data_IF_851529770607
#
_entry.id   IF_851529770607
#
_cell.length_a   1.000
_cell.length_b   1.000
_cell.length_c   1.000
_cell.angle_alpha   90.00
_cell.angle_beta   90.00
_cell.angle_gamma   90.00
#
_symmetry.space_group_name_H-M   'P 1'
#
loop_
_entity.id
_entity.type
_entity.pdbx_description
1 polymer ?
#
# COMPACT_ATOMS: atom_id res chain seq x y z
N UNK A 1 10.40 -17.93 -1.78
CA UNK A 1 10.24 -17.31 -3.27
C UNK A 1 10.88 -15.62 -2.78
N UNK A 2 11.73 -15.23 -3.41
CA UNK A 2 11.67 -13.71 -3.27
C UNK A 2 10.64 -12.69 -3.79
N UNK A 3 10.05 -11.98 -2.47
CA UNK A 3 9.07 -10.84 -3.29
C UNK A 3 9.62 -9.67 -4.42
N UNK A 4 9.29 -9.40 -5.25
CA UNK A 4 9.93 -8.06 -5.63
C UNK A 4 8.68 -7.04 -5.77
N UNK A 5 9.62 -5.91 -5.61
CA UNK A 5 8.65 -4.66 -5.17
C UNK A 5 9.34 -3.39 -6.30
N UNK A 6 8.28 -3.03 -6.78
CA UNK A 6 8.53 -1.70 -7.94
C UNK A 6 8.00 -0.68 -7.36
N UNK A 7 9.21 0.20 -6.98
CA UNK A 7 9.20 1.96 -6.60
C UNK A 7 8.04 2.30 -7.47
N UNK A 8 7.30 3.13 -6.98
CA UNK A 8 6.10 4.07 -7.67
C UNK A 8 6.33 5.40 -7.10
N UNK A 9 7.15 6.16 -6.49
CA UNK A 9 7.54 7.25 -5.45
C UNK A 9 8.40 7.08 -4.46
N UNK A 10 9.37 7.56 -4.63
CA UNK A 10 10.64 8.47 -3.50
C UNK A 10 10.73 9.76 -3.66
N UNK A 11 10.49 10.21 -2.02
CA UNK A 11 10.51 11.79 -2.02
C UNK A 11 11.07 11.91 -0.88
N UNK A 12 11.28 12.87 -0.01
CA UNK A 12 11.65 13.52 0.93
C UNK A 12 10.50 14.28 1.63
N UNK A 13 9.79 13.88 3.05
CA UNK A 13 8.72 14.84 3.64
C UNK A 13 8.91 14.97 4.67
N UNK A 14 9.70 16.68 4.84
CA UNK A 14 10.30 17.59 5.32
C UNK A 14 11.61 16.71 6.01
N UNK A 15 11.86 15.81 6.97
CA UNK A 15 13.09 15.42 7.66
C UNK A 15 13.12 13.80 7.32
N UNK A 16 11.92 13.42 7.16
CA UNK A 16 12.01 11.64 6.81
C UNK A 16 11.80 11.32 4.65
N UNK A 17 12.34 10.46 5.20
CA UNK A 17 11.83 9.95 3.12
C UNK A 17 11.24 9.11 3.08
N UNK A 18 10.41 8.69 2.08
CA UNK A 18 9.29 8.14 1.69
C UNK A 18 9.43 7.27 1.05
N UNK A 19 9.23 5.98 1.02
CA UNK A 19 9.31 5.12 -0.65
C UNK A 19 7.87 4.49 -0.67
N UNK A 20 7.30 4.36 -1.21
CA UNK A 20 6.36 3.68 -1.49
C UNK A 20 6.72 2.72 -2.59
N UNK A 21 6.30 1.23 -2.76
CA UNK A 21 6.47 0.41 -3.63
C UNK A 21 5.53 -0.48 -3.78
N UNK A 22 5.21 -0.86 -5.29
CA UNK A 22 4.47 -2.23 -5.92
C UNK A 22 4.33 -3.54 -5.23
N UNK A 23 3.81 -4.34 -4.55
CA UNK A 23 4.10 -5.77 -5.01
C UNK A 23 3.19 -6.43 -5.35
N UNK A 24 2.91 -7.98 -6.01
CA UNK A 24 1.93 -8.47 -5.93
C UNK A 24 0.76 -8.84 -4.82
N UNK A 25 -0.38 -8.92 -5.14
CA UNK A 25 -1.10 -8.79 -3.97
C UNK A 25 -1.54 -10.96 -4.09
N UNK A 26 -1.57 -11.12 -3.01
CA UNK A 26 -1.96 -12.85 -2.78
C UNK A 26 -3.29 -13.01 -2.49
N UNK A 27 -3.91 -12.31 -1.54
CA UNK A 27 -5.33 -12.49 -1.54
C UNK A 27 -6.45 -12.73 -3.37
N UNK A 28 -7.05 -13.47 -3.43
CA UNK A 28 -8.48 -13.72 -4.43
C UNK A 28 -8.83 -12.70 -4.77
N UNK A 29 -9.41 -11.61 -5.97
CA UNK A 29 -9.72 -10.41 -5.54
C UNK A 29 -11.54 -10.74 -5.35
N UNK A 30 -11.68 -12.25 -5.30
CA UNK A 30 -13.40 -12.33 -4.84
C UNK A 30 -13.09 -12.39 -3.71
N UNK A 31 -12.18 -12.36 -2.79
CA UNK A 31 -12.15 -12.21 -1.39
C UNK A 31 -12.98 -10.98 -0.78
N UNK A 32 -12.30 -10.35 -1.87
CA UNK A 32 -12.29 -8.58 -1.33
C UNK A 32 -14.09 -7.73 -2.05
N UNK A 33 -14.10 -8.17 -3.06
CA UNK A 33 -15.41 -7.66 -3.56
C UNK A 33 -16.26 -8.74 -3.55
N UNK A 34 -17.56 -7.66 -3.53
CA UNK A 34 -18.78 -8.39 -3.43
C UNK A 34 -19.55 -8.99 -4.58
N UNK A 35 -19.40 -10.80 -3.79
CA UNK A 35 -19.70 -11.65 -4.79
C UNK A 35 -20.92 -11.76 -5.09
N UNK A 36 -22.36 -11.12 -4.14
CA UNK A 36 -23.42 -11.15 -4.39
C UNK A 36 -23.96 -10.79 -5.50
N UNK A 37 -25.12 -11.27 -5.70
CA UNK A 37 -26.41 -10.56 -6.75
C UNK A 37 -27.12 -9.40 -6.43
N UNK A 38 -27.02 -8.72 -7.85
CA UNK A 38 -28.06 -7.52 -7.14
C UNK A 38 -29.53 -7.85 -7.63
N UNK A 39 -30.40 -7.69 -6.17
CA UNK A 39 -31.86 -8.42 -6.47
C UNK A 39 -32.34 -6.97 -7.36
N UNK A 40 -31.93 -6.17 -7.84
CA UNK A 40 -32.37 -5.23 -8.62
C UNK A 40 -32.64 -5.87 -10.32
N UNK A 41 -30.88 -6.05 -10.69
CA UNK A 41 -30.39 -6.46 -11.93
C UNK A 41 -30.38 -7.85 -12.19
N UNK A 42 -30.82 -8.88 -10.98
CA UNK A 42 -30.71 -10.48 -11.00
C UNK A 42 -28.99 -10.84 -11.39
N UNK A 43 -28.43 -9.83 -11.67
CA UNK A 43 -26.61 -9.83 -12.05
C UNK A 43 -25.72 -9.77 -10.33
N UNK A 44 -24.64 -10.40 -10.68
CA UNK A 44 -23.75 -10.22 -9.63
C UNK A 44 -23.54 -8.41 -9.62
N UNK A 45 -23.03 -8.10 -8.47
CA UNK A 45 -22.73 -6.45 -8.43
C UNK A 45 -21.26 -6.15 -9.11
N UNK A 46 -20.22 -7.17 -9.04
CA UNK A 46 -18.90 -7.20 -9.89
C UNK A 46 -18.59 -8.64 -10.92
N UNK A 47 -18.33 -8.63 -12.25
CA UNK A 47 -18.36 -9.32 -13.11
C UNK A 47 -17.03 -9.80 -12.61
N UNK A 48 -16.92 -10.82 -11.75
CA UNK A 48 -15.48 -11.72 -11.08
C UNK A 48 -14.62 -12.04 -12.31
N UNK A 49 -15.44 -12.51 -13.49
CA UNK A 49 -15.14 -13.36 -14.40
C UNK A 49 -14.36 -12.27 -15.11
N UNK A 50 -14.60 -11.38 -15.67
CA UNK A 50 -14.44 -9.96 -16.42
C UNK A 50 -12.58 -9.37 -15.78
N UNK A 51 -13.40 -9.17 -14.34
CA UNK A 51 -11.88 -8.70 -13.46
C UNK A 51 -10.85 -9.44 -13.71
N UNK A 52 -10.82 -11.06 -13.41
CA UNK A 52 -9.77 -11.73 -13.97
C UNK A 52 -9.12 -11.85 -15.18
N UNK A 53 -10.19 -11.81 -16.23
CA UNK A 53 -9.61 -11.75 -17.44
C UNK A 53 -8.78 -10.40 -17.42
N UNK A 54 -9.26 -9.14 -17.02
CA UNK A 54 -8.48 -7.53 -17.11
C UNK A 54 -7.16 -7.86 -16.65
N UNK A 55 -6.93 -8.65 -15.51
CA UNK A 55 -5.74 -9.08 -14.31
C UNK A 55 -4.94 -9.34 -15.41
N UNK A 56 -5.46 -10.96 -15.93
CA UNK A 56 -4.44 -11.62 -16.32
C UNK A 56 -3.89 -11.17 -17.75
N UNK A 57 -5.10 -10.47 -18.33
CA UNK A 57 -3.94 -9.86 -19.95
C UNK A 57 -3.53 -8.56 -19.46
N UNK A 58 -3.41 -7.80 -18.34
CA UNK A 58 -2.40 -6.64 -18.10
C UNK A 58 -3.27 -5.51 -17.98
N UNK A 59 -4.77 -5.32 -18.26
CA UNK A 59 -5.58 -4.35 -18.49
C UNK A 59 -5.82 -3.68 -17.14
N UNK A 60 -5.91 -4.11 -15.96
CA UNK A 60 -5.84 -4.31 -14.29
C UNK A 60 -4.53 -4.52 -13.65
N UNK A 61 -3.89 -3.69 -12.78
CA UNK A 61 -3.14 -4.20 -11.52
C UNK A 61 -3.51 -4.20 -10.45
N UNK A 62 -4.10 -5.38 -9.79
CA UNK A 62 -3.91 -5.71 -8.98
C UNK A 62 -3.02 -6.59 -7.76
N UNK A 63 -2.85 -5.47 -6.85
CA UNK A 63 -1.40 -4.97 -6.16
C UNK A 63 -2.02 -5.08 -4.59
N UNK A 64 -0.63 -4.54 -3.72
CA UNK A 64 -0.57 -4.43 -2.80
C UNK A 64 0.52 -3.32 -2.39
N UNK A 65 0.35 -2.01 -1.67
CA UNK A 65 1.78 -1.26 -1.61
C UNK A 65 2.70 -1.57 -0.54
N UNK A 66 3.62 -1.13 -0.06
CA UNK A 66 4.93 -1.04 1.10
C UNK A 66 4.97 0.22 1.18
N UNK A 67 4.80 0.98 2.65
CA UNK A 67 5.52 2.39 2.68
C UNK A 67 5.99 2.02 3.70
N UNK A 68 7.08 2.63 3.22
CA UNK A 68 8.53 2.96 4.56
C UNK A 68 8.98 4.25 4.33
N UNK A 69 9.13 4.32 5.67
CA UNK A 69 9.42 6.03 6.29
C UNK A 69 10.90 6.03 7.01
N UNK A 70 11.86 6.87 6.45
CA UNK A 70 12.99 6.40 6.91
C UNK A 70 13.72 8.24 7.74
N UNK A 71 14.82 7.72 8.69
CA UNK A 71 14.77 9.73 9.24
C UNK A 71 16.16 8.76 9.14
N UNK A 72 17.13 9.73 8.15
CA UNK A 72 18.94 9.59 7.99
C UNK A 72 19.11 7.73 7.57
N UNK A 73 18.77 7.36 7.07
CA UNK A 73 19.09 5.94 6.45
C UNK A 73 18.36 5.05 7.30
N UNK A 74 17.60 5.31 8.76
CA UNK A 74 17.39 4.39 9.80
C UNK A 74 16.16 4.09 9.31
N UNK A 75 15.20 3.01 9.13
CA UNK A 75 14.09 2.84 8.69
C UNK A 75 12.84 2.62 10.34
N UNK A 76 12.04 3.71 10.14
CA UNK A 76 11.10 4.37 11.30
C UNK A 76 9.65 2.98 11.20
N UNK A 77 9.43 3.16 10.17
CA UNK A 77 7.93 2.82 10.12
C UNK A 77 7.22 1.89 8.46
N UNK A 78 7.29 1.06 8.58
CA UNK A 78 6.85 -0.20 7.37
C UNK A 78 5.29 -0.33 7.53
N UNK A 79 4.46 -0.21 6.73
CA UNK A 79 3.16 -0.61 6.25
C UNK A 79 2.84 -1.36 5.14
N UNK A 80 1.84 -2.08 5.08
CA UNK A 80 1.58 -2.96 3.77
C UNK A 80 -0.08 -2.48 3.69
N UNK A 81 -0.29 -2.13 2.80
CA UNK A 81 -2.03 -2.08 2.40
C UNK A 81 -2.38 -3.09 0.91
N UNK A 82 -2.93 -3.84 1.18
CA UNK A 82 -3.31 -4.74 0.07
C UNK A 82 -5.11 -4.27 -0.49
N UNK A 83 -5.53 -4.95 -1.20
CA UNK A 83 -6.53 -5.31 -2.47
C UNK A 83 -6.93 -4.00 -3.33
N UNK A 84 -5.77 -3.46 -3.91
CA UNK A 84 -5.88 -2.30 -4.88
C UNK A 84 -5.98 -2.86 -5.90
N UNK A 85 -6.92 -2.11 -6.95
CA UNK A 85 -7.14 -2.83 -8.29
C UNK A 85 -7.26 -1.53 -9.19
N UNK A 86 -6.23 -1.24 -9.75
CA UNK A 86 -6.41 -0.08 -10.85
C UNK A 86 -6.44 -0.17 -11.92
N UNK A 87 -6.18 0.60 -13.22
CA UNK A 87 -6.16 0.72 -14.87
C UNK A 87 -4.25 0.48 -14.78
N UNK A 88 -3.84 1.44 -13.95
CA UNK A 88 -2.38 2.41 -13.86
C UNK A 88 -2.12 2.52 -12.13
N UNK A 89 -1.25 1.71 -11.54
CA UNK A 89 -1.06 1.97 -10.10
C UNK A 89 -0.68 3.31 -9.74
N UNK A 90 0.01 4.01 -10.61
CA UNK A 90 0.50 5.21 -10.00
C UNK A 90 -0.85 6.21 -10.28
N UNK A 91 -1.75 6.17 -10.19
CA UNK A 91 -3.46 6.45 -10.02
C UNK A 91 -3.40 7.24 -8.24
N UNK A 92 -2.84 5.99 -7.88
CA UNK A 92 -2.95 5.99 -5.81
C UNK A 92 -1.86 7.08 -5.52
N UNK A 93 -0.97 7.81 -6.54
CA UNK A 93 -0.54 8.98 -5.97
C UNK A 93 -1.23 9.96 -6.08
N UNK A 94 -1.96 10.16 -7.04
CA UNK A 94 -2.75 11.59 -7.06
C UNK A 94 -4.35 11.27 -7.08
N UNK A 95 -4.88 10.38 -6.57
CA UNK A 95 -6.48 10.19 -6.35
C UNK A 95 -6.53 10.14 -4.49
N UNK A 96 -5.75 11.06 -3.74
CA UNK A 96 -5.78 11.04 -2.41
C UNK A 96 -5.48 9.35 -1.45
N UNK A 97 -5.71 8.56 -2.05
CA UNK A 97 -5.07 7.10 -1.44
C UNK A 97 -3.99 6.91 -1.32
N UNK A 98 -2.44 7.23 -2.10
CA UNK A 98 -1.31 7.29 -1.92
C UNK A 98 -1.02 8.39 -0.35
N UNK A 99 -1.52 9.73 -0.59
CA UNK A 99 -0.73 10.60 0.40
C UNK A 99 -1.92 10.16 1.75
N UNK A 100 -3.01 9.76 1.63
CA UNK A 100 -3.55 9.00 3.43
C UNK A 100 -2.53 8.14 4.02
N UNK A 101 -2.01 7.19 2.83
CA UNK A 101 -1.10 5.76 3.20
C UNK A 101 0.21 6.73 4.12
N UNK A 102 0.68 7.66 3.11
CA UNK A 102 2.23 8.43 3.57
C UNK A 102 1.64 9.29 5.08
N UNK A 103 0.75 9.70 5.35
CA UNK A 103 0.38 10.80 6.39
C UNK A 103 0.43 9.57 7.85
N UNK A 104 -0.22 8.51 7.42
CA UNK A 104 -0.50 7.38 8.44
C UNK A 104 0.97 6.75 8.53
N UNK A 105 1.60 6.59 8.00
CA UNK A 105 3.26 5.93 7.89
C UNK A 105 4.16 6.82 8.40
N UNK A 106 3.68 8.57 8.58
CA UNK A 106 4.82 9.02 8.89
C UNK A 106 4.36 9.21 10.18
N UNK A 107 2.87 9.39 10.80
CA UNK A 107 2.50 9.00 12.12
C UNK A 107 3.19 7.90 12.84
N UNK A 108 3.05 6.90 11.89
CA UNK A 108 3.40 5.77 12.78
C UNK A 108 5.39 5.71 13.13
N UNK A 109 6.03 6.73 12.24
CA UNK A 109 7.54 6.84 12.25
C UNK A 109 7.88 7.77 13.11
N UNK A 110 6.98 8.59 13.81
CA UNK A 110 7.03 9.82 14.72
C UNK A 110 7.08 8.82 16.05
N UNK A 111 5.79 8.19 15.93
CA UNK A 111 5.75 7.41 17.32
C UNK A 111 6.44 6.26 17.91
N UNK A 112 7.14 5.69 16.55
CA UNK A 112 8.04 5.01 16.52
C UNK A 112 9.63 5.80 16.97
N UNK A 113 9.34 6.95 16.69
CA UNK A 113 11.05 7.73 16.91
C UNK A 113 10.86 8.33 18.38
N UNK A 114 9.58 8.25 18.67
CA UNK A 114 9.47 8.47 20.57
C UNK A 114 9.75 7.60 21.31
N UNK A 115 8.90 6.63 21.42
CA UNK A 115 9.45 5.20 21.86
C UNK A 115 11.40 5.37 21.67
N UNK A 116 12.17 4.96 20.72
CA UNK A 116 13.39 4.89 20.21
C UNK A 116 13.76 5.77 21.27
N UNK A 117 13.78 7.38 21.41
CA UNK A 117 14.28 7.98 21.75
C UNK A 117 14.23 8.47 23.92
N UNK A 118 13.06 7.78 23.97
CA UNK A 118 12.94 7.10 25.17
C UNK A 118 13.88 6.10 25.87
N UNK A 119 14.05 4.73 24.69
CA UNK A 119 15.14 3.96 24.95
C UNK A 119 16.20 4.63 25.06
N UNK A 120 16.64 5.10 24.23
CA UNK A 120 17.88 5.97 24.38
C UNK A 120 18.34 6.53 25.22
N UNK A 121 17.46 7.21 25.93
CA UNK A 121 17.75 8.20 26.64
C UNK A 121 18.53 8.26 28.05
N UNK A 122 18.40 6.68 28.70
CA UNK A 122 19.48 6.39 29.57
C UNK A 122 20.63 5.30 29.03
N UNK A 123 20.92 5.20 27.57
CA UNK A 123 22.03 4.93 27.30
C UNK A 123 23.58 5.50 27.31
N UNK A 124 24.37 4.24 28.17
CA UNK A 124 25.84 5.21 28.74
C UNK A 124 26.40 4.49 27.03
N UNK A 125 27.25 5.78 26.42
CA UNK A 125 27.84 5.28 25.53
C UNK A 125 29.44 5.46 25.93
#
# INVERSE_FOLDING_TARGET
MQRYYDTLLEEDRGQFHVVIDKTWEDLDPADLFDTSIDPDTGKPYFDMDEIYSKINDGRLDWFMLRCRVFYEGLELAEDFIGGFLYEDAREILTDGVGEDIIEETIRQAKDAAVVMKAKFADLVI
#
